data_IF_162320048949
#
_entry.id   IF_162320048949
#
_cell.length_a   1.000
_cell.length_b   1.000
_cell.length_c   1.000
_cell.angle_alpha   90.00
_cell.angle_beta   90.00
_cell.angle_gamma   90.00
#
_symmetry.space_group_name_H-M   'P 1'
#
loop_
_entity.id
_entity.type
_entity.pdbx_description
1 polymer ?
#
# COMPACT_ATOMS: atom_id res chain seq x y z
N UNK A 1 -26.05 -4.08 -8.71
CA UNK A 1 -24.38 -4.41 -9.08
C UNK A 1 -23.93 -3.30 -10.76
N UNK A 2 -23.72 -2.27 -9.67
CA UNK A 2 -23.26 -0.87 -10.69
C UNK A 2 -21.68 -0.38 -10.01
N UNK A 3 -21.32 -0.97 -9.47
CA UNK A 3 -19.90 -0.60 -8.89
C UNK A 3 -18.70 0.19 -9.47
N UNK A 4 -18.75 -1.08 -10.69
CA UNK A 4 -17.31 -1.06 -11.25
C UNK A 4 -17.11 -0.62 -12.13
N UNK A 5 -17.88 0.18 -12.70
CA UNK A 5 -17.39 1.29 -13.91
C UNK A 5 -16.75 2.16 -14.04
N UNK A 6 -15.90 2.36 -15.07
CA UNK A 6 -14.80 3.64 -14.54
C UNK A 6 -15.82 5.01 -15.04
N UNK A 7 -15.43 6.49 -14.63
CA UNK A 7 -16.28 8.11 -14.80
C UNK A 7 -15.36 8.18 -15.36
N UNK A 8 -15.81 8.61 -16.60
CA UNK A 8 -14.83 9.85 -17.40
C UNK A 8 -14.68 11.41 -16.84
N UNK A 9 -13.88 12.02 -16.85
CA UNK A 9 -13.50 13.14 -16.14
C UNK A 9 -14.16 13.97 -17.33
N UNK A 10 -15.24 14.96 -16.54
CA UNK A 10 -15.67 16.27 -17.61
C UNK A 10 -14.27 17.05 -18.36
N UNK A 11 -14.83 17.65 -19.90
CA UNK A 11 -13.74 18.16 -20.46
C UNK A 11 -13.27 19.35 -19.45
N UNK A 12 -13.79 20.19 -19.08
CA UNK A 12 -13.44 21.38 -17.97
C UNK A 12 -12.89 20.94 -16.52
N UNK A 13 -12.86 19.64 -16.45
CA UNK A 13 -11.71 19.31 -15.03
C UNK A 13 -10.86 18.56 -15.92
N UNK A 14 -10.90 17.99 -16.82
CA UNK A 14 -9.63 17.62 -17.65
C UNK A 14 -9.02 18.85 -17.73
N UNK A 15 -9.36 19.77 -18.42
CA UNK A 15 -7.92 21.02 -18.83
C UNK A 15 -7.73 21.28 -17.84
N UNK A 16 -8.98 21.74 -16.22
CA UNK A 16 -7.61 21.88 -14.80
C UNK A 16 -7.15 20.95 -14.40
N UNK A 17 -7.07 19.76 -14.24
CA UNK A 17 -6.53 18.81 -14.22
C UNK A 17 -4.81 18.87 -15.12
N UNK A 18 -5.17 18.80 -16.09
CA UNK A 18 -3.77 18.84 -17.13
C UNK A 18 -3.02 19.87 -16.56
N UNK A 19 -3.65 21.00 -16.46
CA UNK A 19 -2.55 22.25 -16.00
C UNK A 19 -2.09 21.85 -14.61
N UNK A 20 -2.38 21.21 -13.68
CA UNK A 20 -1.42 20.69 -12.55
C UNK A 20 -0.81 19.55 -12.75
N UNK A 21 -1.16 18.89 -14.07
CA UNK A 21 -0.51 17.83 -14.33
C UNK A 21 0.94 18.11 -14.83
N UNK A 22 0.78 19.09 -15.92
CA UNK A 22 2.03 19.63 -16.29
C UNK A 22 3.04 20.45 -15.32
N UNK A 23 2.95 20.50 -14.18
CA UNK A 23 3.47 21.08 -13.68
C UNK A 23 4.68 19.97 -12.62
N UNK A 24 4.67 18.70 -12.92
CA UNK A 24 5.47 17.09 -12.76
C UNK A 24 6.51 16.91 -14.18
N UNK A 25 7.25 17.10 -13.47
CA UNK A 25 8.44 16.76 -14.67
C UNK A 25 8.20 15.70 -15.20
N UNK A 26 7.77 14.35 -14.38
CA UNK A 26 7.52 12.66 -14.77
C UNK A 26 6.48 12.31 -15.99
N UNK A 27 5.33 13.47 -16.01
CA UNK A 27 4.09 13.37 -16.26
C UNK A 27 4.42 14.04 -17.44
N UNK A 28 4.80 15.07 -18.12
CA UNK A 28 5.73 15.69 -18.70
C UNK A 28 6.13 14.78 -20.20
N UNK A 29 7.25 14.19 -19.16
CA UNK A 29 8.38 13.06 -19.79
C UNK A 29 7.47 11.87 -20.67
N UNK A 30 6.24 12.03 -20.22
CA UNK A 30 5.04 10.88 -20.60
C UNK A 30 4.00 11.35 -21.34
N UNK A 31 3.37 12.31 -21.22
CA UNK A 31 2.98 13.10 -21.97
C UNK A 31 2.52 12.84 -23.53
N UNK A 32 3.59 12.84 -23.69
CA UNK A 32 3.46 12.45 -26.10
C UNK A 32 3.41 10.69 -25.70
N UNK A 33 3.74 10.18 -25.24
CA UNK A 33 3.48 8.63 -25.26
C UNK A 33 2.26 8.19 -24.88
N UNK A 34 1.53 9.18 -23.43
CA UNK A 34 -0.24 8.61 -23.25
C UNK A 34 -0.76 9.24 -24.42
N UNK A 35 -0.46 10.11 -24.78
CA UNK A 35 -1.35 11.14 -26.02
C UNK A 35 -1.71 10.55 -27.11
N UNK A 36 -0.43 9.48 -27.71
CA UNK A 36 -0.47 8.68 -28.86
C UNK A 36 -1.00 7.36 -28.67
N UNK A 37 -1.40 7.29 -27.52
CA UNK A 37 -2.41 6.19 -27.27
C UNK A 37 -3.71 6.38 -26.94
N UNK A 38 -4.21 7.40 -26.78
CA UNK A 38 -5.78 7.90 -26.40
C UNK A 38 -6.85 7.12 -26.71
N UNK A 39 -6.90 7.21 -28.38
CA UNK A 39 -7.42 6.19 -29.15
C UNK A 39 -7.75 4.79 -28.81
N UNK A 40 -6.58 4.08 -28.01
CA UNK A 40 -6.60 2.96 -27.81
C UNK A 40 -7.26 2.45 -26.43
N UNK A 41 -6.32 3.56 -25.71
CA UNK A 41 -7.17 3.26 -23.98
C UNK A 41 -8.39 3.98 -23.59
N UNK A 42 -8.88 5.14 -24.83
CA UNK A 42 -9.80 5.43 -24.43
C UNK A 42 -9.73 6.59 -23.62
N UNK A 43 -8.79 6.96 -22.56
CA UNK A 43 -8.18 7.96 -21.45
C UNK A 43 -7.48 8.61 -21.93
N UNK A 44 -7.61 9.74 -21.30
CA UNK A 44 -6.96 11.51 -21.73
C UNK A 44 -5.49 11.12 -20.85
N UNK A 45 -4.27 12.02 -20.97
CA UNK A 45 -3.23 11.18 -20.44
C UNK A 45 -3.51 11.93 -18.89
N UNK A 46 -3.98 12.81 -18.68
CA UNK A 46 -4.45 13.14 -17.24
C UNK A 46 -5.37 12.19 -16.25
N UNK A 47 -6.18 11.54 -17.11
CA UNK A 47 -7.16 10.39 -16.53
C UNK A 47 -6.08 9.67 -16.07
N UNK A 48 -4.64 8.72 -17.08
CA UNK A 48 -4.36 7.98 -16.78
C UNK A 48 -3.57 7.93 -15.68
N UNK A 49 -2.77 9.29 -16.05
CA UNK A 49 -1.94 10.02 -14.36
C UNK A 49 -2.68 9.76 -13.25
N UNK A 50 -3.76 10.11 -13.37
CA UNK A 50 -5.13 10.44 -12.14
C UNK A 50 -5.01 9.06 -11.46
N UNK A 51 -5.19 7.90 -12.51
CA UNK A 51 -5.45 6.23 -11.69
C UNK A 51 -4.22 6.04 -11.16
N UNK A 52 -3.10 6.24 -12.08
CA UNK A 52 -1.72 5.64 -11.36
C UNK A 52 -1.43 6.17 -10.47
N UNK A 53 -1.49 7.71 -9.81
CA UNK A 53 -1.25 8.51 -8.92
C UNK A 53 -2.22 8.11 -7.50
N UNK A 54 -3.76 7.79 -7.90
CA UNK A 54 -4.13 7.06 -6.71
C UNK A 54 -3.91 5.92 -6.68
N UNK A 55 -3.31 4.90 -7.65
CA UNK A 55 -2.59 3.33 -7.16
C UNK A 55 -1.44 3.53 -6.09
N UNK A 56 -0.71 4.53 -6.85
CA UNK A 56 0.38 4.51 -6.39
C UNK A 56 0.93 5.29 -4.77
N UNK A 57 -0.28 5.76 -4.41
CA UNK A 57 -0.76 6.44 -3.11
C UNK A 57 -1.48 5.64 -1.98
N UNK A 58 -2.10 4.33 -2.75
CA UNK A 58 -3.15 3.23 -2.13
C UNK A 58 -2.14 2.19 -1.81
N UNK A 59 -0.90 1.99 -2.42
CA UNK A 59 0.35 1.35 -2.17
C UNK A 59 0.69 1.53 -0.94
N UNK A 60 1.17 2.96 -1.01
CA UNK A 60 2.23 3.51 -0.47
C UNK A 60 1.41 3.54 0.99
N UNK A 61 0.30 3.64 1.47
CA UNK A 61 -0.47 3.17 2.10
C UNK A 61 -0.59 1.76 2.64
N UNK A 62 -0.54 0.89 1.99
CA UNK A 62 -0.69 -0.62 2.29
C UNK A 62 0.37 -1.27 3.16
N UNK A 63 -0.09 -1.79 4.22
CA UNK A 63 1.09 -2.87 4.33
C UNK A 63 1.23 -4.34 3.57
N UNK A 64 0.10 -4.10 2.99
CA UNK A 64 0.86 -5.29 1.87
C UNK A 64 0.67 -5.31 0.41
N UNK A 65 1.62 -4.18 0.23
CA UNK A 65 1.41 -3.18 -1.25
C UNK A 65 1.23 -4.69 -2.80
N UNK A 66 2.48 -6.23 -2.26
CA UNK A 66 2.63 -6.79 -3.13
C UNK A 66 1.44 -7.81 -3.01
N UNK A 67 0.30 -7.91 -2.53
CA UNK A 67 -1.41 -8.03 -2.37
C UNK A 67 -2.42 -7.03 -3.52
N UNK A 68 -1.88 -6.08 -2.86
CA UNK A 68 -2.98 -4.98 -3.20
C UNK A 68 -2.68 -5.35 -4.77
N UNK A 69 -1.47 -4.91 -5.23
CA UNK A 69 -1.02 -4.54 -6.61
C UNK A 69 -1.64 -5.83 -7.61
N UNK A 70 -1.71 -6.83 -6.97
CA UNK A 70 -2.08 -8.04 -7.92
C UNK A 70 -3.51 -8.20 -7.67
N UNK A 71 -4.18 -7.78 -6.58
CA UNK A 71 -5.62 -7.52 -6.61
C UNK A 71 -6.04 -6.13 -7.74
N UNK A 72 -5.70 -5.31 -7.98
CA UNK A 72 -5.68 -4.09 -8.83
C UNK A 72 -5.37 -4.63 -10.25
N UNK A 73 -4.91 -5.12 -10.78
CA UNK A 73 -4.33 -5.96 -11.74
C UNK A 73 -5.21 -6.77 -12.51
N UNK A 74 -5.82 -7.51 -11.40
CA UNK A 74 -7.30 -8.21 -11.71
C UNK A 74 -8.60 -7.64 -12.01
N UNK A 75 -8.91 -6.87 -11.22
CA UNK A 75 -10.67 -6.02 -10.86
C UNK A 75 -10.16 -4.49 -12.39
N UNK A 76 -9.12 -4.43 -12.63
CA UNK A 76 -9.34 -2.92 -13.30
C UNK A 76 -9.60 -3.19 -14.43
N UNK A 77 -9.57 -4.79 -15.20
CA UNK A 77 -10.14 -4.87 -16.78
C UNK A 77 -11.30 -4.53 -16.25
N UNK A 78 -12.25 -5.42 -15.71
CA UNK A 78 -13.68 -5.46 -15.27
C UNK A 78 -13.91 -3.98 -15.09
N UNK A 79 -13.57 -2.76 -14.39
CA UNK A 79 -13.64 -1.80 -14.66
C UNK A 79 -13.44 -1.06 -15.96
N UNK A 80 -12.32 -1.17 -16.57
CA UNK A 80 -12.04 -0.59 -17.79
C UNK A 80 -13.51 -1.18 -19.27
N UNK A 81 -13.83 -2.18 -18.81
CA UNK A 81 -14.76 -3.01 -20.11
C UNK A 81 -16.21 -1.49 -19.75
N UNK A 82 -17.07 -0.94 -18.90
CA UNK A 82 -17.62 0.06 -18.64
C UNK A 82 -17.08 1.70 -18.52
N UNK A 83 -17.51 2.60 -19.66
CA UNK A 83 -17.17 3.71 -19.20
C UNK A 83 -18.39 4.70 -19.58
N UNK A 84 -18.23 5.68 -18.01
CA UNK A 84 -19.25 6.31 -17.89
C UNK A 84 -19.05 8.04 -18.36
N UNK A 85 -20.05 8.50 -19.50
CA UNK A 85 -19.54 9.96 -19.71
C UNK A 85 -20.52 10.78 -19.14
N UNK A 86 -20.18 12.05 -19.08
CA UNK A 86 -21.35 13.09 -18.70
C UNK A 86 -22.60 12.85 -18.97
N UNK A 87 -23.57 13.07 -18.08
CA UNK A 87 -25.28 12.67 -18.27
C UNK A 87 -25.20 11.01 -18.23
N UNK A 88 -24.49 10.33 -17.90
CA UNK A 88 -24.80 9.00 -17.35
C UNK A 88 -24.86 8.03 -18.55
N UNK A 89 -24.16 8.20 -19.71
CA UNK A 89 -23.99 7.28 -20.61
C UNK A 89 -23.37 6.25 -20.89
N UNK A 90 -23.72 5.15 -20.61
CA UNK A 90 -22.52 3.83 -20.93
C UNK A 90 -22.21 3.45 -22.34
N UNK A 91 -20.66 3.31 -22.40
CA UNK A 91 -20.09 2.75 -23.30
C UNK A 91 -19.13 1.33 -22.79
N UNK A 92 -19.62 0.49 -23.23
CA UNK A 92 -19.28 -0.77 -23.23
C UNK A 92 -18.33 -1.15 -24.04
N UNK A 93 -16.69 -1.56 -23.60
CA UNK A 93 -15.78 -1.71 -24.33
C UNK A 93 -15.19 -3.26 -23.88
N UNK A 94 -14.45 -4.04 -25.46
CA UNK A 94 -13.99 -5.19 -25.73
C UNK A 94 -12.85 -5.47 -24.38
N UNK A 95 -12.68 -6.85 -24.36
CA UNK A 95 -10.75 -7.05 -23.47
C UNK A 95 -10.15 -6.02 -23.86
N UNK A 96 -9.81 -5.93 -25.06
CA UNK A 96 -8.38 -5.84 -25.73
C UNK A 96 -8.70 -3.98 -25.42
N UNK A 97 -9.42 -3.83 -25.45
CA UNK A 97 -9.41 -2.34 -25.34
C UNK A 97 -9.48 -1.79 -23.50
N UNK A 98 -10.20 -2.52 -22.74
CA UNK A 98 -9.66 -2.93 -20.76
C UNK A 98 -8.40 -2.98 -21.02
N UNK A 99 -7.69 -3.70 -21.92
CA UNK A 99 -6.44 -4.50 -21.07
C UNK A 99 -5.05 -3.25 -21.87
N UNK A 100 -5.49 -2.16 -23.20
CA UNK A 100 -4.83 -1.44 -23.16
C UNK A 100 -4.95 0.03 -22.27
N UNK A 101 -5.96 -0.13 -21.40
CA UNK A 101 -6.40 0.74 -20.79
C UNK A 101 -5.18 0.58 -19.18
N UNK A 102 -5.71 -0.73 -19.41
CA UNK A 102 -4.67 -1.18 -18.05
C UNK A 102 -3.34 -1.26 -18.04
N UNK A 103 -3.05 -1.37 -19.42
CA UNK A 103 -1.77 -1.46 -19.44
C UNK A 103 -0.79 -0.02 -19.65
N UNK A 104 -1.44 0.99 -19.80
CA UNK A 104 -0.94 2.50 -20.34
C UNK A 104 -1.62 2.76 -18.40
N UNK A 105 -1.78 2.48 -17.27
CA UNK A 105 -2.33 2.93 -16.05
C UNK A 105 -1.02 1.96 -15.38
N UNK A 106 -0.78 1.36 -15.94
CA UNK A 106 0.57 0.22 -15.27
C UNK A 106 1.42 0.66 -15.46
N UNK A 107 2.08 0.79 -16.81
CA UNK A 107 3.26 1.66 -17.16
C UNK A 107 2.99 3.12 -16.43
N UNK A 108 2.62 3.95 -16.27
CA UNK A 108 2.56 5.14 -15.53
C UNK A 108 2.80 5.00 -14.43
N UNK A 109 2.07 3.84 -13.41
CA UNK A 109 2.27 3.56 -12.13
C UNK A 109 3.75 2.73 -12.22
N UNK A 110 4.65 1.95 -12.95
CA UNK A 110 5.50 1.97 -12.80
C UNK A 110 6.74 2.42 -13.08
N UNK A 111 6.58 3.97 -13.94
CA UNK A 111 7.34 4.65 -14.08
C UNK A 111 7.17 5.63 -12.37
N UNK A 112 5.99 5.82 -12.07
CA UNK A 112 5.76 6.56 -10.44
C UNK A 112 6.70 5.83 -9.68
N UNK A 113 6.46 4.82 -9.27
CA UNK A 113 7.46 3.95 -8.46
C UNK A 113 8.68 3.63 -8.60
N UNK A 114 9.61 3.85 -9.83
CA UNK A 114 10.79 3.71 -10.10
C UNK A 114 11.26 5.09 -10.12
N UNK A 115 10.63 6.55 -10.01
CA UNK A 115 10.83 7.42 -9.91
C UNK A 115 11.45 8.00 -8.18
N UNK A 116 11.13 6.65 -7.74
CA UNK A 116 11.29 7.70 -5.88
C UNK A 116 12.45 7.81 -5.37
N UNK A 117 13.32 6.65 -6.44
CA UNK A 117 14.81 6.46 -5.55
C UNK A 117 15.99 5.68 -6.28
N UNK A 118 17.13 5.81 -6.20
CA UNK A 118 17.78 4.79 -6.97
C UNK A 118 17.28 3.35 -7.10
N UNK A 119 17.82 2.74 -8.31
CA UNK A 119 17.26 1.09 -8.96
C UNK A 119 17.47 0.50 -7.39
N UNK A 120 18.75 0.76 -6.78
CA UNK A 120 19.44 -0.18 -5.98
C UNK A 120 18.83 0.12 -4.60
N UNK A 121 17.82 1.14 -4.06
CA UNK A 121 17.80 1.66 -3.07
C UNK A 121 15.99 1.70 -3.20
N UNK A 122 15.25 1.29 -4.40
CA UNK A 122 13.99 1.46 -4.24
C UNK A 122 13.20 0.31 -3.32
N UNK A 123 12.37 1.33 -2.17
CA UNK A 123 11.47 -0.16 -1.80
C UNK A 123 10.01 -0.44 -2.64
N UNK A 124 9.50 0.13 -3.68
CA UNK A 124 8.77 -0.81 -5.01
C UNK A 124 9.96 -0.92 -5.68
N UNK A 125 10.83 -1.58 -5.62
CA UNK A 125 11.57 -2.01 -6.81
C UNK A 125 10.85 -4.06 -7.20
N UNK A 126 10.66 -4.38 -5.86
CA UNK A 126 9.51 -5.90 -6.11
C UNK A 126 8.19 -5.63 -6.53
N UNK A 127 7.74 -4.61 -6.53
CA UNK A 127 6.11 -4.11 -7.28
C UNK A 127 6.64 -4.08 -8.42
N UNK A 128 7.65 -3.27 -8.94
CA UNK A 128 7.87 -2.76 -10.02
C UNK A 128 8.46 -4.29 -10.90
N UNK A 129 9.14 -5.31 -10.65
CA UNK A 129 9.20 -6.25 -11.15
C UNK A 129 8.15 -7.07 -11.47
N UNK A 130 6.80 -7.02 -10.50
CA UNK A 130 5.75 -7.84 -10.58
C UNK A 130 4.68 -6.96 -11.78
N UNK A 131 5.06 -5.39 -12.08
CA UNK A 131 4.45 -4.68 -12.62
C UNK A 131 5.12 -5.17 -14.13
N UNK A 132 6.37 -5.14 -14.41
CA UNK A 132 6.97 -5.17 -16.04
C UNK A 132 6.44 -6.66 -16.35
N UNK A 133 6.85 -7.82 -16.02
CA UNK A 133 6.42 -9.19 -16.06
C UNK A 133 4.72 -9.48 -16.35
N UNK A 134 4.19 -8.35 -15.82
CA UNK A 134 2.77 -8.59 -16.22
C UNK A 134 2.33 -7.90 -17.46
N UNK A 135 3.45 -6.38 -17.70
CA UNK A 135 2.81 -6.03 -18.58
C UNK A 135 3.92 -6.33 -19.76
N UNK A 136 4.57 -7.13 -19.89
CA UNK A 136 5.55 -7.84 -21.05
C UNK A 136 4.92 -8.60 -22.35
N UNK A 137 3.51 -8.82 -21.75
CA UNK A 137 2.84 -9.73 -22.61
C UNK A 137 1.47 -9.21 -23.45
N UNK A 138 1.84 -7.32 -22.75
CA UNK A 138 0.38 -6.83 -23.41
C UNK A 138 1.34 -6.12 -24.61
N UNK A 139 0.16 -5.61 -26.18
CA UNK A 139 1.07 -5.59 -26.90
C UNK A 139 1.68 -3.89 -27.03
N UNK A 140 0.85 -3.00 -26.53
CA UNK A 140 0.61 -1.78 -25.83
C UNK A 140 1.47 -1.28 -25.36
N UNK A 141 2.20 -2.29 -24.21
CA UNK A 141 3.33 -1.94 -23.72
C UNK A 141 4.54 -1.51 -24.15
N UNK A 142 5.30 -2.41 -25.10
CA UNK A 142 6.30 -2.21 -26.52
C UNK A 142 6.19 -0.96 -26.70
N UNK A 143 5.36 -0.52 -27.17
CA UNK A 143 4.65 0.82 -27.91
C UNK A 143 4.83 2.22 -27.01
N UNK A 144 4.46 1.95 -26.12
CA UNK A 144 4.60 2.82 -24.50
C UNK A 144 6.19 3.04 -24.12
N UNK A 145 6.93 2.17 -24.10
CA UNK A 145 8.04 2.14 -23.21
C UNK A 145 9.10 3.02 -24.65
N UNK A 146 8.96 2.26 -26.55
CA UNK A 146 9.34 3.03 -27.43
C UNK A 146 9.32 4.73 -27.41
N UNK A 147 7.86 4.95 -27.44
CA UNK A 147 7.57 6.46 -26.92
C UNK A 147 7.81 7.39 -25.95
N UNK A 148 8.03 6.93 -25.16
CA UNK A 148 8.56 7.03 -24.08
C UNK A 148 10.30 7.85 -23.86
N UNK A 149 10.87 6.26 -24.61
CA UNK A 149 11.88 6.78 -24.94
C UNK A 149 12.57 7.30 -25.90
N UNK A 150 12.08 7.71 -26.97
CA UNK A 150 12.31 8.30 -27.98
C UNK A 150 11.74 10.05 -27.57
N UNK A 151 10.52 10.24 -26.76
CA UNK A 151 10.61 11.45 -25.87
C UNK A 151 11.67 12.14 -25.20
N UNK A 152 12.43 11.39 -24.74
CA UNK A 152 13.63 11.38 -23.59
C UNK A 152 14.65 11.64 -24.47
N UNK A 153 15.01 10.99 -25.45
CA UNK A 153 16.23 10.82 -26.38
C UNK A 153 15.90 12.74 -27.29
N UNK A 154 14.82 13.05 -27.75
CA UNK A 154 14.10 14.63 -28.44
C UNK A 154 14.98 15.43 -26.98
N UNK A 155 14.48 15.46 -25.56
CA UNK A 155 14.59 16.25 -25.12
C UNK A 155 15.82 16.08 -24.18
N UNK A 156 16.59 15.40 -24.23
CA UNK A 156 18.23 15.25 -24.34
C UNK A 156 18.67 16.05 -25.42
N UNK A 157 18.47 15.93 -26.70
CA UNK A 157 19.02 16.54 -27.64
C UNK A 157 19.30 17.67 -27.61
N UNK A 158 17.89 18.64 -26.87
CA UNK A 158 17.39 19.53 -26.75
C UNK A 158 18.36 20.41 -25.15
N UNK A 159 19.16 19.37 -24.87
CA UNK A 159 19.77 19.60 -23.53
C UNK A 159 19.05 19.44 -22.21
N UNK A 160 17.80 19.54 -21.88
CA UNK A 160 17.39 18.80 -20.80
C UNK A 160 17.34 17.45 -20.62
N UNK A 161 17.98 16.70 -19.82
CA UNK A 161 18.51 15.36 -19.36
C UNK A 161 17.31 14.89 -18.26
N UNK A 162 16.84 13.82 -19.19
CA UNK A 162 15.88 12.83 -18.03
C UNK A 162 16.53 11.78 -17.54
N UNK A 163 16.50 11.44 -16.23
CA UNK A 163 17.94 10.35 -15.77
C UNK A 163 17.02 8.92 -16.08
N UNK A 164 17.39 8.16 -16.81
CA UNK A 164 16.47 7.53 -17.02
C UNK A 164 16.52 6.14 -15.97
N UNK A 165 15.54 5.69 -15.42
CA UNK A 165 15.66 4.58 -14.40
C UNK A 165 15.15 3.26 -15.45
N UNK A 166 16.14 2.90 -16.03
CA UNK A 166 15.81 1.80 -16.77
C UNK A 166 15.31 0.08 -16.24
N UNK A 167 13.82 0.20 -15.12
CA UNK A 167 13.53 -1.18 -15.02
C UNK A 167 13.06 -2.76 -15.31
N UNK A 168 13.37 -2.02 -17.15
CA UNK A 168 13.13 -3.17 -18.38
C UNK A 168 14.53 -4.31 -18.00
N UNK A 169 15.64 -3.37 -17.92
CA UNK A 169 17.26 -4.37 -17.22
C UNK A 169 17.27 -5.01 -16.29
N UNK A 170 16.55 -4.50 -14.98
CA UNK A 170 16.61 -5.19 -13.87
C UNK A 170 16.19 -6.66 -13.46
N UNK A 171 15.91 -7.08 -15.03
CA UNK A 171 15.16 -8.35 -14.59
C UNK A 171 15.72 -9.69 -14.82
N UNK A 172 17.43 -9.51 -14.64
CA UNK A 172 18.29 -11.03 -14.15
C UNK A 172 18.91 -10.86 -13.08
N UNK A 173 19.58 -10.06 -12.52
CA UNK A 173 19.76 -9.82 -11.68
C UNK A 173 19.48 -9.99 -10.28
N UNK A 174 17.85 -8.72 -10.12
CA UNK A 174 17.34 -9.32 -9.11
C UNK A 174 16.34 -10.41 -9.30
N UNK A 175 15.96 -11.32 -10.47
CA UNK A 175 15.10 -12.37 -10.62
C UNK A 175 16.42 -13.14 -10.10
N UNK A 176 17.69 -13.48 -10.23
CA UNK A 176 18.43 -14.49 -9.32
C UNK A 176 18.27 -14.71 -7.76
N UNK A 177 18.28 -12.93 -7.39
CA UNK A 177 18.20 -13.08 -5.94
C UNK A 177 16.63 -13.58 -5.71
N UNK A 178 15.42 -13.15 -6.75
CA UNK A 178 14.20 -13.76 -5.94
C UNK A 178 13.84 -15.51 -6.60
N UNK A 179 14.89 -16.15 -7.07
CA UNK A 179 14.35 -17.40 -7.22
C UNK A 179 14.83 -18.44 -5.68
N UNK A 180 15.80 -17.49 -5.13
CA UNK A 180 15.80 -18.29 -3.67
C UNK A 180 14.44 -18.12 -2.96
N UNK A 181 13.50 -17.50 -3.17
CA UNK A 181 12.70 -17.23 -2.25
C UNK A 181 11.57 -17.85 -3.38
N UNK A 182 11.35 -19.09 -3.21
CA UNK A 182 10.52 -19.97 -4.33
C UNK A 182 9.15 -19.31 -4.29
N UNK A 183 8.48 -19.19 -4.93
CA UNK A 183 6.51 -19.37 -4.93
C UNK A 183 6.51 -19.96 -3.85
N UNK A 184 5.68 -19.25 -2.60
CA UNK A 184 5.21 -19.87 -1.53
C UNK A 184 4.01 -19.82 -1.60
N UNK A 185 4.44 -22.17 -1.71
CA UNK A 185 2.69 -22.53 -1.96
C UNK A 185 2.10 -22.05 -1.21
N UNK A 186 0.38 -22.38 -2.18
CA UNK A 186 -0.31 -21.65 -1.41
C UNK A 186 -0.76 -22.29 -0.20
N UNK A 187 -0.53 -21.31 0.86
CA UNK A 187 -1.07 -21.90 2.01
C UNK A 187 -2.01 -21.99 2.44
N UNK A 188 -2.67 -23.27 2.55
CA UNK A 188 -4.05 -23.20 3.48
C UNK A 188 -4.01 -22.22 4.49
N UNK A 189 -5.10 -22.32 5.17
CA UNK A 189 -6.06 -21.51 6.11
C UNK A 189 -5.37 -22.24 7.41
N UNK A 190 -5.30 -23.42 7.36
CA UNK A 190 -5.20 -24.25 8.23
C UNK A 190 -3.80 -24.23 8.58
N UNK A 191 -2.80 -23.92 7.66
CA UNK A 191 -1.71 -24.22 7.59
C UNK A 191 -0.49 -22.78 8.06
N UNK A 192 -1.63 -21.88 7.55
CA UNK A 192 -1.22 -20.53 8.43
C UNK A 192 -1.94 -20.30 9.68
N UNK A 193 -2.75 -20.62 10.10
CA UNK A 193 -2.80 -20.70 11.51
C UNK A 193 -2.16 -21.76 12.77
N UNK A 194 -1.49 -23.06 11.61
CA UNK A 194 -0.87 -23.51 12.40
C UNK A 194 0.83 -23.36 12.67
N UNK A 195 1.29 -22.15 11.47
CA UNK A 195 2.39 -21.15 11.97
C UNK A 195 2.45 -20.44 12.61
N UNK A 196 0.97 -19.73 12.34
CA UNK A 196 1.08 -18.63 13.24
C UNK A 196 0.63 -19.59 14.72
N UNK A 197 0.27 -19.94 15.12
CA UNK A 197 0.37 -20.71 16.51
C UNK A 197 1.84 -21.39 16.74
N UNK A 198 2.55 -21.89 16.13
CA UNK A 198 4.15 -22.33 16.16
C UNK A 198 4.34 -21.10 16.09
N UNK A 199 4.71 -20.06 16.15
CA UNK A 199 5.44 -18.96 16.05
C UNK A 199 5.74 -18.68 17.83
N UNK A 200 4.71 -18.93 18.70
CA UNK A 200 4.86 -18.58 19.69
C UNK A 200 4.65 -16.88 20.12
N UNK A 201 3.72 -16.28 19.02
CA UNK A 201 3.66 -14.86 19.19
C UNK A 201 2.43 -14.75 19.66
N UNK A 202 1.68 -13.65 20.63
CA UNK A 202 0.26 -13.43 20.85
C UNK A 202 0.01 -12.64 19.28
N UNK A 203 0.93 -11.90 19.16
CA UNK A 203 0.71 -10.78 18.05
C UNK A 203 0.48 -11.39 17.06
N UNK A 204 0.96 -12.30 16.25
CA UNK A 204 1.33 -13.00 15.45
C UNK A 204 -0.57 -13.77 15.11
N UNK A 205 -0.28 -14.34 16.03
CA UNK A 205 -1.93 -15.10 16.33
C UNK A 205 -3.54 -13.98 16.15
N UNK A 206 -3.35 -12.49 16.63
CA UNK A 206 -4.27 -11.81 16.74
C UNK A 206 -4.33 -11.47 15.54
N UNK A 207 -3.35 -10.85 14.60
CA UNK A 207 -2.84 -10.43 13.67
C UNK A 207 -3.76 -11.31 12.40
N UNK A 208 -3.31 -12.61 12.54
CA UNK A 208 -3.96 -13.89 11.82
C UNK A 208 -6.01 -14.05 12.03
N UNK A 209 -6.01 -14.08 13.42
CA UNK A 209 -6.91 -13.57 14.21
C UNK A 209 -8.09 -12.97 13.40
N UNK A 210 -7.57 -11.34 13.23
CA UNK A 210 -8.23 -10.60 12.66
C UNK A 210 -8.94 -10.48 10.96
N UNK A 211 -8.01 -11.06 10.68
CA UNK A 211 -8.21 -11.21 8.77
C UNK A 211 -9.28 -12.55 8.76
N UNK A 212 -9.05 -13.22 9.38
CA UNK A 212 -9.53 -14.67 9.74
C UNK A 212 -11.45 -13.94 9.98
N UNK A 213 -11.37 -13.44 11.26
CA UNK A 213 -12.82 -12.38 11.48
C UNK A 213 -13.38 -11.66 10.37
N UNK A 214 -12.42 -11.08 9.77
CA UNK A 214 -13.12 -10.04 8.63
C UNK A 214 -13.66 -10.86 7.89
N UNK A 215 -12.85 -11.56 7.25
CA UNK A 215 -13.17 -12.49 6.23
C UNK A 215 -14.27 -13.41 6.50
N UNK A 216 -14.86 -14.08 7.80
CA UNK A 216 -15.53 -14.87 8.47
C UNK A 216 -17.15 -14.46 8.66
N UNK A 217 -17.38 -12.82 9.06
CA UNK A 217 -18.25 -12.42 9.14
C UNK A 217 -18.98 -12.08 7.61
N UNK A 218 -18.31 -12.11 6.28
CA UNK A 218 -18.32 -11.60 5.15
C UNK A 218 -18.87 -12.74 4.54
N UNK A 219 -18.46 -14.31 5.23
CA UNK A 219 -18.54 -15.34 4.19
C UNK A 219 -18.95 -16.67 4.66
N UNK A 220 -20.42 -16.27 6.21
CA UNK A 220 -20.92 -17.20 6.56
C UNK A 220 -20.28 -17.98 7.22
N UNK A 221 -19.62 -17.51 8.26
CA UNK A 221 -18.68 -18.51 9.20
C UNK A 221 -17.73 -19.35 8.81
N UNK A 222 -17.37 -19.81 7.87
CA UNK A 222 -16.60 -20.84 7.20
C UNK A 222 -15.51 -21.52 7.86
N UNK A 223 -14.81 -19.95 8.55
CA UNK A 223 -13.16 -20.42 9.09
C UNK A 223 -13.59 -20.24 10.76
N UNK A 224 -14.62 -20.19 11.54
CA UNK A 224 -14.77 -20.00 12.71
C UNK A 224 -14.06 -21.01 13.82
N UNK A 225 -13.57 -22.17 13.53
CA UNK A 225 -12.96 -23.38 13.98
C UNK A 225 -11.25 -22.69 14.50
N UNK A 226 -10.97 -21.86 13.38
CA UNK A 226 -9.61 -21.88 13.06
C UNK A 226 -9.81 -20.34 14.02
N UNK A 227 -10.57 -19.62 13.50
CA UNK A 227 -10.67 -18.68 15.14
C UNK A 227 -10.41 -18.92 16.19
N UNK A 228 -11.08 -19.69 16.67
CA UNK A 228 -11.56 -20.05 18.06
C UNK A 228 -10.07 -20.79 18.37
N UNK A 229 -9.42 -21.28 17.60
CA UNK A 229 -7.99 -22.01 17.91
C UNK A 229 -7.06 -20.95 18.24
N UNK A 230 -7.18 -20.43 17.58
CA UNK A 230 -5.86 -18.55 17.46
C UNK A 230 -6.69 -18.36 18.70
N UNK A 231 -7.39 -17.89 19.01
CA UNK A 231 -8.29 -17.05 20.80
C UNK A 231 -7.53 -18.19 22.10
N UNK A 232 -8.04 -19.63 21.82
CA UNK A 232 -7.08 -20.18 22.71
C UNK A 232 -5.67 -20.53 22.45
N UNK A 233 -4.97 -20.42 21.89
CA UNK A 233 -3.19 -20.10 21.35
C UNK A 233 -3.11 -18.71 22.11
N UNK A 234 -3.29 -17.70 22.19
CA UNK A 234 -3.58 -16.75 22.86
C UNK A 234 -3.70 -16.37 24.19
N UNK A 235 -4.55 -17.24 24.70
CA UNK A 235 -5.02 -17.21 26.08
C UNK A 235 -3.78 -18.23 26.75
N UNK A 236 -3.38 -19.44 26.05
CA UNK A 236 -2.49 -19.64 26.63
C UNK A 236 -1.03 -19.62 26.57
N UNK A 237 -0.27 -18.60 25.75
CA UNK A 237 0.51 -18.13 25.91
C UNK A 237 0.53 -16.55 26.61
N UNK A 238 -0.28 -16.32 27.11
CA UNK A 238 -0.79 -15.10 27.80
C UNK A 238 -0.60 -15.23 29.29
N UNK A 239 -1.02 -16.62 29.27
CA UNK A 239 -1.03 -17.01 30.97
C UNK A 239 0.25 -17.63 31.68
N UNK A 240 1.49 -18.37 30.11
CA UNK A 240 2.34 -18.69 30.10
C UNK A 240 3.29 -17.55 31.04
N UNK A 241 2.96 -16.71 29.88
CA UNK A 241 4.01 -14.87 30.31
C UNK A 241 3.48 -14.74 31.41
N UNK A 242 1.77 -14.86 31.74
CA UNK A 242 2.27 -14.00 33.40
C UNK A 242 3.05 -14.97 34.49
N UNK A 243 2.80 -16.30 33.93
CA UNK A 243 3.12 -17.31 35.07
C UNK A 243 4.80 -17.63 35.02
N UNK A 244 5.41 -16.98 34.19
CA UNK A 244 7.12 -16.47 33.82
C UNK A 244 7.20 -15.66 34.80
N UNK A 245 6.61 -14.87 34.61
CA UNK A 245 6.86 -13.20 35.67
C UNK A 245 6.39 -13.06 36.93
N UNK A 246 5.95 -14.39 37.13
CA UNK A 246 5.74 -14.41 38.83
C UNK A 246 6.48 -15.67 39.57
N UNK A 247 7.47 -16.43 38.79
CA UNK A 247 8.59 -17.06 39.42
C UNK A 247 9.98 -16.23 39.45
N UNK A 248 9.94 -15.13 38.58
CA UNK A 248 11.20 -14.14 38.15
C UNK A 248 10.77 -13.53 39.67
N UNK A 249 9.58 -12.92 40.47
CA UNK A 249 9.97 -11.97 41.71
C UNK A 249 10.42 -12.65 42.90
N UNK A 250 10.86 -13.89 42.76
CA UNK A 250 11.14 -14.78 44.20
C UNK A 250 12.76 -14.02 44.31
N UNK A 251 12.56 -12.75 44.56
CA UNK A 251 14.26 -12.09 44.75
C UNK A 251 14.29 -10.81 45.97
N UNK A 252 12.85 -9.93 45.90
CA UNK A 252 12.93 -8.84 46.53
C UNK A 252 11.76 -8.24 46.92
N UNK A 253 11.66 -8.35 48.37
CA UNK A 253 10.54 -8.29 48.83
C UNK A 253 10.22 -6.46 49.04
N UNK A 254 9.10 -6.34 48.29
CA UNK A 254 8.80 -5.02 48.18
C UNK A 254 7.31 -4.87 49.40
N UNK A 255 7.58 -4.67 50.36
CA UNK A 255 6.33 -4.43 51.41
C UNK A 255 5.39 -3.56 50.43
N UNK A 256 4.35 -3.61 49.97
CA UNK A 256 3.35 -3.15 49.77
C UNK A 256 2.09 -3.09 50.55
N UNK A 257 2.05 -2.43 51.93
CA UNK A 257 0.77 -1.94 52.69
C UNK A 257 -0.28 -2.07 51.78
N UNK A 258 -1.48 -3.14 51.94
CA UNK A 258 -2.90 -3.27 51.65
C UNK A 258 -3.64 -2.60 52.60
N UNK A 259 -3.96 -0.99 52.11
CA UNK A 259 -5.05 -0.43 53.10
C UNK A 259 -6.42 -0.83 51.64
N UNK A 260 -7.48 -1.67 52.38
CA UNK A 260 -8.63 -1.68 51.87
C UNK A 260 -9.14 -0.74 52.74
N UNK A 261 -10.80 0.05 52.08
CA UNK A 261 -12.09 0.58 52.87
C UNK A 261 -11.85 1.80 52.30
N UNK A 262 -13.74 2.00 52.18
CA UNK A 262 -14.79 1.47 51.97
C UNK A 262 -15.08 2.24 50.39
N UNK A 263 -16.26 1.05 49.96
CA UNK A 263 -16.90 1.72 49.32
C UNK A 263 -18.40 2.79 49.81
N UNK A 264 -18.59 3.97 49.39
CA UNK A 264 -20.15 4.38 49.26
C UNK A 264 -20.00 5.91 49.20
N UNK A 265 -20.80 6.37 47.79
CA UNK A 265 -21.25 7.55 47.50
C UNK A 265 -20.40 8.74 48.02
N UNK A 266 -20.47 9.76 47.68
CA UNK A 266 -20.45 11.29 47.44
C UNK A 266 -20.36 11.60 45.93
N UNK A 267 -20.96 12.54 45.05
CA UNK A 267 -20.29 13.42 44.23
C UNK A 267 -19.89 14.68 45.19
N UNK A 268 -18.61 15.21 44.86
CA UNK A 268 -18.51 16.63 44.81
C UNK A 268 -17.16 17.50 43.91
N UNK A 269 -16.90 17.85 43.28
CA UNK A 269 -15.94 18.38 42.78
C UNK A 269 -14.64 18.41 43.01
N UNK A 270 -14.27 17.87 41.59
CA UNK A 270 -12.43 18.28 41.29
C UNK A 270 -12.07 19.83 41.00
N UNK A 271 -11.64 20.66 41.70
CA UNK A 271 -11.47 21.80 41.30
C UNK A 271 -10.06 21.66 40.81
N UNK A 272 -9.63 21.85 39.28
CA UNK A 272 -8.20 22.00 38.59
C UNK A 272 -7.52 23.67 39.25
N UNK A 273 -6.27 23.17 39.19
CA UNK A 273 -5.15 24.09 39.78
C UNK A 273 -4.02 24.27 38.63
N UNK A 274 -4.10 24.88 38.04
CA UNK A 274 -2.79 25.10 37.37
C UNK A 274 -1.50 26.01 37.78
N UNK A 275 -1.07 25.46 38.02
CA UNK A 275 1.01 25.81 39.32
C UNK A 275 1.85 26.35 37.93
N UNK A 276 1.42 27.78 37.57
CA UNK A 276 2.30 28.51 37.45
C UNK A 276 3.00 29.24 38.62
N UNK A 277 4.28 29.53 38.68
CA UNK A 277 5.12 30.16 39.70
C UNK A 277 6.67 30.15 39.35
N UNK A 278 6.85 30.96 38.88
CA UNK A 278 8.39 31.84 39.10
C UNK A 278 9.20 32.08 40.28
N UNK A 279 9.80 31.49 40.80
CA UNK A 279 11.07 32.21 41.57
C UNK A 279 11.83 31.23 42.03
N UNK A 280 13.71 31.92 41.87
CA UNK A 280 14.15 33.00 41.56
C UNK A 280 15.23 33.26 42.71
N UNK A 281 16.19 33.04 42.30
CA UNK A 281 17.64 33.51 43.60
C UNK A 281 19.17 33.13 42.60
N UNK A 282 19.55 33.72 41.62
CA UNK A 282 21.22 33.73 41.71
C UNK A 282 21.63 33.71 43.08
N UNK A 283 23.16 33.16 42.80
CA UNK A 283 24.31 33.13 42.54
C UNK A 283 25.42 32.49 43.16
N UNK A 284 26.10 31.96 42.22
CA UNK A 284 27.67 32.66 42.69
C UNK A 284 28.87 31.53 41.81
N UNK A 285 29.76 32.42 40.92
CA UNK A 285 31.04 31.44 40.05
C UNK A 285 32.34 31.28 41.08
N UNK A 286 32.93 30.75 41.42
CA UNK A 286 34.21 30.56 41.08
C UNK A 286 34.97 28.75 41.44
N UNK A 287 35.98 28.79 40.18
CA UNK A 287 37.34 28.33 40.18
C UNK A 287 37.44 27.02 40.85
N UNK A 288 38.10 25.78 40.34
CA UNK A 288 39.14 25.12 40.56
C UNK A 288 39.44 24.44 39.36
#
# INVERSE_FOLDING_TARGET
MLEDAFHLLPTGVRDGLLNVCLSHSLFCNLYEALAACEDRTGLAPEEVWSEALRMAQRLGQSPRPDFSIKHDYARLVSRYRTFVAGGGVETHRNDAQAGATRCAVFTTLLYMLAATSSVDDNPYARLCVFIVRRLREEPLYQDLCRDIRRGESEEEADGHFVPPTDYTKCTAAVADTLVAVQEGEWMQVGELVQEAVGSHSPQVCTSVMHVLTGYNRKHGHRYQAHIDRLHEAIDRMVEEQNSSRIVENNGTINHIENNQGPVNGDVKEQRFLMGNGMSGKQIEAKCG
#
